data_IF_279275977036
#
_entry.id   IF_279275977036
#
_cell.length_a   1.000
_cell.length_b   1.000
_cell.length_c   1.000
_cell.angle_alpha   90.00
_cell.angle_beta   90.00
_cell.angle_gamma   90.00
#
_symmetry.space_group_name_H-M   'P 1'
#
loop_
_entity.id
_entity.type
_entity.pdbx_description
1 polymer ?
#
# COMPACT_ATOMS: atom_id res chain seq x y z
N UNK A 1 10.43 -14.95 27.82
CA UNK A 1 10.63 -13.86 26.84
C UNK A 1 10.19 -14.42 25.76
N UNK A 2 9.54 -14.68 25.15
CA UNK A 2 9.77 -14.83 23.40
C UNK A 2 9.49 -13.11 22.65
N UNK A 3 10.82 -13.09 22.24
CA UNK A 3 11.07 -11.76 21.40
C UNK A 3 10.28 -12.20 20.11
N UNK A 4 9.20 -12.14 19.68
CA UNK A 4 8.61 -11.65 18.22
C UNK A 4 9.27 -10.89 17.71
N UNK A 5 10.37 -11.40 17.26
CA UNK A 5 10.92 -10.63 15.75
C UNK A 5 10.86 -10.53 15.00
N UNK A 6 9.30 -9.47 14.75
CA UNK A 6 8.20 -9.38 13.94
C UNK A 6 9.46 -8.68 13.28
N UNK A 7 9.33 -8.87 11.53
CA UNK A 7 10.14 -8.34 10.18
C UNK A 7 9.90 -6.59 10.78
N UNK A 8 10.81 -5.64 10.49
CA UNK A 8 10.64 -4.13 10.32
C UNK A 8 8.78 -3.78 9.82
N UNK A 9 8.89 -4.56 8.76
CA UNK A 9 7.66 -4.35 7.79
C UNK A 9 6.50 -4.56 8.71
N UNK A 10 5.98 -5.75 9.03
CA UNK A 10 4.58 -6.12 9.69
C UNK A 10 4.95 -5.00 11.32
N UNK A 11 5.39 -4.77 11.97
CA UNK A 11 5.83 -3.30 12.89
C UNK A 11 4.48 -2.47 12.36
N UNK A 12 5.55 -2.06 11.28
CA UNK A 12 4.72 -0.91 10.84
C UNK A 12 3.12 -0.91 10.09
N UNK A 13 3.11 -2.01 9.25
CA UNK A 13 1.81 -2.70 9.15
C UNK A 13 0.70 -2.50 10.63
N UNK A 14 1.17 -3.18 11.99
CA UNK A 14 0.62 -3.20 12.98
C UNK A 14 0.09 -1.60 13.42
N UNK A 15 1.69 -0.67 13.29
CA UNK A 15 1.43 0.56 13.50
C UNK A 15 0.27 1.77 12.49
N UNK A 16 -0.05 0.87 11.41
CA UNK A 16 -0.74 1.72 10.56
C UNK A 16 -2.09 1.20 10.86
N UNK A 17 -2.37 0.06 11.30
CA UNK A 17 -3.59 -0.61 11.47
C UNK A 17 -4.40 0.12 12.80
N UNK A 18 -3.13 0.23 13.81
CA UNK A 18 -4.12 0.56 14.91
C UNK A 18 -4.09 2.25 15.34
N UNK A 19 -3.65 3.28 14.11
CA UNK A 19 -4.03 4.45 14.08
C UNK A 19 -4.88 4.86 12.90
N UNK A 20 -5.25 3.47 11.83
CA UNK A 20 -6.20 3.90 11.46
C UNK A 20 -7.70 3.48 12.16
N UNK A 21 -7.68 2.50 13.06
CA UNK A 21 -8.57 2.02 13.58
C UNK A 21 -9.16 2.88 14.79
N UNK A 22 -8.32 4.11 15.60
CA UNK A 22 -8.45 4.83 15.99
C UNK A 22 -8.71 6.06 15.57
N UNK A 23 -8.43 6.46 14.02
CA UNK A 23 -9.28 7.57 13.79
C UNK A 23 -10.82 7.21 12.98
N UNK A 24 -11.40 5.74 13.26
CA UNK A 24 -12.62 5.51 12.24
C UNK A 24 -13.28 4.78 13.17
N UNK A 25 -13.10 4.73 14.60
CA UNK A 25 -13.56 4.04 16.07
C UNK A 25 -14.24 2.46 15.40
N UNK A 26 -13.47 1.91 14.61
CA UNK A 26 -14.11 0.85 13.76
C UNK A 26 -12.98 -0.90 14.90
N UNK A 27 -13.84 -2.00 14.62
CA UNK A 27 -13.34 -2.69 14.78
C UNK A 27 -11.39 -3.27 14.27
N UNK A 28 -10.71 -3.59 15.37
CA UNK A 28 -9.28 -3.52 14.94
C UNK A 28 -9.35 -5.28 13.82
N UNK A 29 -9.88 -6.08 14.26
CA UNK A 29 -9.79 -7.27 13.22
C UNK A 29 -10.21 -6.57 12.03
N UNK A 30 -11.29 -5.84 11.61
CA UNK A 30 -12.06 -5.66 10.72
C UNK A 30 -11.03 -4.98 9.49
N UNK A 31 -10.61 -3.61 10.39
CA UNK A 31 -8.83 -2.87 9.87
C UNK A 31 -7.92 -3.91 9.33
N UNK A 32 -7.49 -4.94 10.43
CA UNK A 32 -6.46 -5.76 9.61
C UNK A 32 -6.45 -6.33 8.28
N UNK A 33 -7.90 -7.26 8.17
CA UNK A 33 -8.62 -7.72 6.95
C UNK A 33 -8.63 -6.89 6.05
N UNK A 34 -9.28 -5.55 6.27
CA UNK A 34 -9.10 -4.33 5.10
C UNK A 34 -7.90 -3.72 4.46
N UNK A 35 -6.80 -3.85 5.51
CA UNK A 35 -5.51 -3.42 5.14
C UNK A 35 -4.56 -4.76 4.62
N UNK A 36 -5.05 -5.55 4.67
CA UNK A 36 -4.06 -6.78 3.92
C UNK A 36 -4.62 -7.24 2.75
N UNK A 37 -5.99 -7.01 2.72
CA UNK A 37 -6.69 -7.47 1.47
C UNK A 37 -6.42 -6.07 0.25
N UNK A 38 -6.27 -4.66 0.84
CA UNK A 38 -5.90 -3.89 0.28
C UNK A 38 -4.33 -3.94 -0.10
N UNK A 39 -3.78 -4.25 0.70
CA UNK A 39 -2.08 -4.74 0.12
C UNK A 39 -1.83 -5.85 -0.13
N UNK A 40 -2.56 -6.81 -0.57
CA UNK A 40 -2.81 -7.71 -1.55
C UNK A 40 -2.75 -7.38 -3.19
N UNK A 41 -4.39 -6.75 -3.49
CA UNK A 41 -4.90 -6.31 -4.20
C UNK A 41 -4.18 -5.21 -5.16
N UNK A 42 -3.66 -4.17 -4.81
CA UNK A 42 -2.58 -2.94 -5.14
C UNK A 42 -1.34 -3.59 -5.00
N UNK A 43 -0.84 -4.79 -4.74
CA UNK A 43 0.86 -5.59 -5.06
C UNK A 43 1.41 -4.52 -3.96
N UNK A 44 0.66 -4.01 -2.99
CA UNK A 44 1.89 -3.23 -2.33
C UNK A 44 3.19 -3.94 -1.29
N UNK A 45 2.74 -5.19 -1.08
CA UNK A 45 3.73 -6.04 -0.77
C UNK A 45 4.71 -6.33 -1.78
N UNK A 46 4.31 -6.73 -2.67
CA UNK A 46 4.87 -6.90 -3.88
C UNK A 46 6.24 -5.69 -4.43
N UNK A 47 5.29 -4.39 -4.63
CA UNK A 47 6.11 -3.50 -4.56
C UNK A 47 7.59 -2.81 -3.70
N UNK A 48 6.96 -2.94 -1.86
CA UNK A 48 8.20 -3.13 -1.50
C UNK A 48 9.60 -3.65 -1.48
N UNK A 49 8.85 -5.15 -1.90
CA UNK A 49 9.68 -6.21 -1.83
C UNK A 49 10.86 -5.81 -3.27
N UNK A 50 10.08 -5.61 -4.06
CA UNK A 50 11.02 -4.93 -5.63
C UNK A 50 11.82 -3.33 -4.86
N UNK A 51 11.42 -2.95 -4.14
CA UNK A 51 12.39 -2.07 -3.63
C UNK A 51 13.76 -2.73 -3.02
N UNK A 52 13.40 -3.51 -1.96
CA UNK A 52 14.26 -4.33 -1.33
C UNK A 52 15.09 -4.81 -2.48
N UNK A 53 14.98 -5.62 -3.54
CA UNK A 53 15.99 -5.86 -4.60
C UNK A 53 16.58 -4.91 -5.37
N UNK A 54 16.22 -3.38 -5.15
CA UNK A 54 17.58 -2.68 -6.12
C UNK A 54 18.12 -1.83 -5.03
N UNK A 55 18.51 -2.80 -4.17
CA UNK A 55 19.81 -2.28 -2.93
C UNK A 55 20.85 -2.77 -3.54
N UNK A 56 21.50 -1.61 -3.66
CA UNK A 56 23.22 -1.80 -3.46
C UNK A 56 24.11 -1.27 -2.01
N UNK A 57 25.05 -0.78 -2.80
CA UNK A 57 26.25 -0.79 -1.45
C UNK A 57 26.04 1.18 -1.21
N UNK A 58 25.23 1.80 -2.31
CA UNK A 58 25.46 3.20 -2.22
C UNK A 58 24.60 3.91 -1.13
N UNK A 59 25.12 4.12 -0.27
CA UNK A 59 24.71 5.04 0.95
C UNK A 59 23.03 5.80 0.56
N UNK A 60 23.51 6.84 -0.68
CA UNK A 60 21.78 7.53 -1.19
C UNK A 60 20.73 6.67 -1.98
N UNK A 61 21.17 5.24 -2.36
CA UNK A 61 20.43 4.53 -3.18
C UNK A 61 19.95 3.84 -2.07
N UNK A 62 20.08 3.46 -0.67
CA UNK A 62 20.04 2.66 0.48
C UNK A 62 18.71 3.42 1.06
N UNK A 63 19.33 5.08 1.29
CA UNK A 63 17.94 6.19 1.75
C UNK A 63 16.90 6.15 0.65
N UNK A 64 16.55 6.45 0.01
CA UNK A 64 16.25 6.38 -1.40
C UNK A 64 15.19 5.27 -1.32
N UNK A 65 15.37 3.91 -1.39
CA UNK A 65 14.84 3.09 -1.50
C UNK A 65 14.02 2.73 -0.08
N UNK A 66 14.46 3.46 1.11
CA UNK A 66 14.10 3.51 2.33
C UNK A 66 12.49 4.20 1.63
N UNK A 67 12.86 5.58 1.48
CA UNK A 67 11.84 6.65 1.12
C UNK A 67 10.76 5.77 0.38
N UNK A 68 11.18 5.31 -0.15
CA UNK A 68 9.95 5.20 -1.54
C UNK A 68 8.89 3.31 -0.71
N UNK A 69 9.38 2.63 0.23
CA UNK A 69 8.82 1.78 1.26
C UNK A 69 8.09 2.40 1.80
N UNK A 70 8.86 3.68 2.69
CA UNK A 70 8.15 4.35 3.40
C UNK A 70 6.79 5.10 3.09
N UNK A 71 7.07 5.91 2.13
CA UNK A 71 5.71 6.32 1.07
C UNK A 71 5.08 5.77 0.74
N UNK A 72 4.96 4.26 0.16
CA UNK A 72 4.11 3.25 0.04
C UNK A 72 3.11 2.64 0.84
N UNK A 73 4.24 2.82 2.34
CA UNK A 73 3.05 2.15 3.41
C UNK A 73 2.27 3.67 4.21
N UNK A 74 2.87 4.99 3.97
CA UNK A 74 1.88 5.60 3.82
C UNK A 74 0.64 5.60 2.89
N UNK A 75 0.85 5.29 1.53
CA UNK A 75 -0.21 5.40 0.37
C UNK A 75 -1.37 4.17 0.47
N UNK A 76 -0.88 2.98 1.10
CA UNK A 76 -1.42 1.86 2.03
C UNK A 76 -2.51 2.54 2.66
N UNK A 77 -2.01 3.28 3.89
CA UNK A 77 -2.84 3.87 4.84
C UNK A 77 -3.71 5.38 4.31
N UNK A 78 -3.42 5.55 3.10
CA UNK A 78 -4.69 6.67 2.96
C UNK A 78 -5.60 6.48 2.43
N UNK A 79 -5.59 5.19 1.47
CA UNK A 79 -5.96 4.38 1.02
C UNK A 79 -7.13 3.83 1.73
N UNK A 80 -6.41 3.32 2.87
CA UNK A 80 -7.75 2.41 3.86
C UNK A 80 -8.59 3.33 4.61
N UNK A 81 -7.96 4.74 4.72
CA UNK A 81 -8.74 5.76 5.23
C UNK A 81 -9.92 6.30 4.36
N UNK A 82 -9.55 6.77 3.21
CA UNK A 82 -11.08 6.85 1.94
C UNK A 82 -11.70 6.01 1.79
N UNK A 83 -11.26 4.57 1.76
CA UNK A 83 -12.07 3.35 1.94
C UNK A 83 -13.30 3.67 2.92
N UNK A 84 -12.10 3.56 3.98
CA UNK A 84 -13.86 3.58 5.50
C UNK A 84 -14.32 5.19 5.52
N UNK A 85 -14.10 6.16 5.24
CA UNK A 85 -14.44 7.19 5.18
C UNK A 85 -16.16 7.25 4.23
N UNK A 86 -15.84 6.18 3.38
CA UNK A 86 -17.19 5.88 2.52
C UNK A 86 -17.44 4.92 2.90
N UNK A 87 -17.52 3.76 3.56
CA UNK A 87 -17.92 3.33 4.22
C UNK A 87 -19.37 3.65 5.70
N UNK A 88 -20.50 3.22 5.04
CA UNK A 88 -21.39 3.33 6.37
C UNK A 88 -21.40 2.64 7.94
N UNK A 89 -21.38 1.56 8.10
CA UNK A 89 -21.02 0.74 9.26
C UNK A 89 -20.14 -0.40 8.97
N UNK A 90 -19.53 -0.77 8.13
CA UNK A 90 -18.62 -2.09 7.49
C UNK A 90 -17.91 -1.84 6.36
N UNK A 91 -16.81 -1.94 6.26
CA UNK A 91 -16.09 -1.92 5.54
C UNK A 91 -16.50 -3.21 3.98
N UNK A 92 -17.26 -2.74 3.42
CA UNK A 92 -17.19 -3.68 2.24
C UNK A 92 -16.94 -3.02 0.79
N UNK A 93 -15.56 -3.69 0.89
CA UNK A 93 -14.90 -3.88 -0.52
C UNK A 93 -15.06 -3.76 -1.81
N UNK A 94 -15.90 -4.85 -2.03
CA UNK A 94 -16.60 -4.95 -3.56
C UNK A 94 -17.33 -4.05 -3.74
N UNK A 95 -18.29 -3.54 -3.18
CA UNK A 95 -19.11 -2.19 -3.50
C UNK A 95 -18.00 -0.94 -3.66
N UNK A 96 -16.84 -0.88 -2.58
CA UNK A 96 -16.24 0.13 -2.88
C UNK A 96 -15.04 -0.17 -4.11
N UNK A 97 -15.14 -0.88 -4.91
CA UNK A 97 -14.29 -1.37 -5.56
C UNK A 97 -15.41 -0.77 -7.14
N UNK A 98 -16.94 -1.45 -7.05
CA UNK A 98 -17.59 -1.03 -8.04
C UNK A 98 -17.60 0.13 -8.18
N UNK A 99 -17.96 1.03 -6.83
CA UNK A 99 -18.09 2.37 -7.14
C UNK A 99 -16.89 3.21 -7.88
N UNK A 100 -15.60 2.37 -7.59
CA UNK A 100 -14.06 2.98 -8.29
C UNK A 100 -13.68 2.54 -9.35
N UNK A 101 -14.86 1.58 -10.16
CA UNK A 101 -14.21 0.38 -11.10
C UNK A 101 -13.26 0.61 -11.83
N UNK A 102 -13.62 1.88 -12.43
CA UNK A 102 -12.74 2.49 -13.67
C UNK A 102 -11.17 2.78 -13.14
N UNK A 103 -11.30 3.95 -11.87
CA UNK A 103 -10.15 4.00 -11.36
C UNK A 103 -8.88 3.11 -10.92
N UNK A 104 -9.45 2.10 -10.10
CA UNK A 104 -9.46 0.95 -9.92
C UNK A 104 -8.17 -0.21 -10.92
N UNK A 105 -9.53 -0.48 -11.83
CA UNK A 105 -9.26 -1.41 -12.92
C UNK A 105 -7.95 -0.36 -13.74
N UNK A 106 -7.55 0.91 -13.91
CA UNK A 106 -6.63 1.34 -14.50
C UNK A 106 -5.71 0.97 -14.41
N UNK A 107 -5.64 1.20 -12.52
CA UNK A 107 -4.31 1.34 -11.84
C UNK A 107 -3.53 -0.19 -11.69
N UNK A 108 -4.66 -1.30 -11.30
CA UNK A 108 -4.08 -2.04 -11.27
C UNK A 108 -3.46 -3.22 -12.74
N UNK A 109 -4.34 -2.64 -14.14
CA UNK A 109 -3.68 -2.46 -15.13
C UNK A 109 -2.39 -2.62 -15.49
N UNK A 110 -2.14 -1.13 -15.06
CA UNK A 110 -0.92 -0.94 -15.19
C UNK A 110 0.18 -1.23 -13.92
N UNK A 111 -0.05 -1.23 -12.90
CA UNK A 111 0.73 -2.47 -12.08
C UNK A 111 1.10 -3.88 -12.63
N UNK A 112 -0.08 -4.70 -13.34
CA UNK A 112 -0.10 -5.39 -14.54
C UNK A 112 1.30 -5.58 -15.27
N UNK A 113 1.02 -4.79 -15.91
CA UNK A 113 1.98 -4.14 -16.58
C UNK A 113 3.90 -4.20 -16.67
N UNK A 114 3.44 -3.62 -15.58
CA UNK A 114 4.98 -3.24 -14.79
C UNK A 114 5.76 -4.61 -14.39
N UNK A 115 4.72 -5.33 -13.89
CA UNK A 115 5.22 -6.46 -13.11
C UNK A 115 5.16 -7.86 -14.20
N UNK A 116 5.09 -7.36 -15.48
CA UNK A 116 5.06 -7.75 -16.91
C UNK A 116 6.48 -7.76 -17.52
N UNK A 117 7.29 -6.87 -16.91
CA UNK A 117 8.97 -6.24 -17.66
C UNK A 117 9.63 -7.57 -17.07
N UNK A 118 10.81 -7.65 -18.06
CA UNK A 118 12.04 -8.37 -17.26
C UNK A 118 12.81 -7.89 -16.32
N UNK A 119 12.88 -6.63 -16.27
CA UNK A 119 14.04 -5.94 -15.57
C UNK A 119 13.10 -4.28 -15.30
N UNK A 120 13.05 -4.17 -13.81
CA UNK A 120 12.31 -3.14 -12.88
C UNK A 120 13.54 -2.38 -12.28
N UNK A 121 13.62 -1.21 -12.54
CA UNK A 121 14.68 -0.52 -12.26
C UNK A 121 14.38 0.22 -11.19
N UNK A 122 15.03 1.94 -10.45
CA UNK A 122 14.77 2.67 -9.50
C UNK A 122 13.35 3.54 -10.15
N UNK A 123 13.39 3.60 -11.55
CA UNK A 123 13.05 4.75 -12.41
C UNK A 123 11.17 4.10 -12.36
N UNK A 124 11.29 2.97 -12.69
CA UNK A 124 10.35 2.48 -12.45
C UNK A 124 9.31 2.65 -11.11
N UNK A 125 10.19 1.80 -10.67
CA UNK A 125 9.33 2.35 -9.08
C UNK A 125 9.06 3.42 -8.35
N UNK A 126 9.55 4.50 -8.93
CA UNK A 126 9.58 5.97 -8.81
C UNK A 126 8.60 6.31 -9.47
N UNK A 127 8.18 5.80 -10.88
CA UNK A 127 7.01 6.30 -11.55
C UNK A 127 5.66 5.50 -11.18
N UNK A 128 5.55 4.08 -10.75
CA UNK A 128 4.72 3.41 -9.95
C UNK A 128 4.36 4.55 -8.52
N UNK A 129 5.25 5.04 -7.73
CA UNK A 129 4.86 5.59 -6.89
C UNK A 129 3.97 7.24 -7.26
N UNK A 130 4.41 7.78 -7.93
CA UNK A 130 3.61 8.57 -8.40
C UNK A 130 2.43 8.44 -9.17
N UNK A 131 2.18 7.21 -9.64
CA UNK A 131 0.91 6.95 -10.49
C UNK A 131 0.17 6.19 -9.27
N UNK A 132 0.40 5.92 -8.13
CA UNK A 132 -0.17 5.41 -7.04
C UNK A 132 -0.72 6.97 -6.25
N UNK A 133 -0.08 8.18 -6.21
CA UNK A 133 -0.28 9.43 -5.85
C UNK A 133 -1.16 10.13 -6.47
N UNK A 134 -1.12 9.98 -7.68
CA UNK A 134 -2.20 10.29 -8.58
C UNK A 134 -3.53 9.50 -8.81
N UNK A 135 -3.80 8.27 -8.71
CA UNK A 135 -4.45 7.27 -8.30
C UNK A 135 -5.28 8.03 -6.53
N UNK A 136 -4.61 7.97 -5.32
CA UNK A 136 -5.32 8.29 -4.58
C UNK A 136 -6.05 10.03 -4.43
N UNK A 137 -5.32 10.61 -5.22
CA UNK A 137 -5.71 12.19 -5.87
C UNK A 137 -7.21 12.38 -6.35
N UNK A 138 -7.25 11.40 -7.08
CA UNK A 138 -8.67 10.98 -8.09
C UNK A 138 -9.77 10.11 -7.14
N UNK A 139 -9.59 9.93 -6.02
CA UNK A 139 -10.43 9.25 -5.01
C UNK A 139 -11.41 10.43 -4.07
N UNK A 140 -12.03 11.08 -4.58
CA UNK A 140 -12.83 11.78 -3.27
C UNK A 140 -13.55 11.07 -2.30
#
# INVERSE_FOLDING_TARGET
MLKIFLPFDSLISVFDIIHVTKQVSGNDEEMAKAYFTIGNMFSLYWLRKTCDRQLNDSYWRRLGLQSLKDDLYDKQRRLLIKIINKSQTTIDLDLWIDNNKSLVKNFLDFIKEIKSQEVIDLNVIILVNKKFEIFLQKLE
#
